data_IF_290024471456
#
_entry.id   IF_290024471456
#
_cell.length_a   1.000
_cell.length_b   1.000
_cell.length_c   1.000
_cell.angle_alpha   90.00
_cell.angle_beta   90.00
_cell.angle_gamma   90.00
#
_symmetry.space_group_name_H-M   'P 1'
#
loop_
_entity.id
_entity.type
_entity.pdbx_description
1 polymer ?
#
# COMPACT_ATOMS: atom_id res chain seq x y z
N UNK A 1 -2.43 -17.86 -14.22
CA UNK A 1 -1.10 -16.90 -13.62
C UNK A 1 -1.22 -16.72 -11.43
N UNK A 2 -0.63 -17.20 -10.69
CA UNK A 2 -0.68 -17.21 -9.63
C UNK A 2 -0.64 -15.64 -9.09
N UNK A 3 -0.85 -14.73 -8.34
CA UNK A 3 -0.75 -13.66 -7.91
C UNK A 3 0.32 -13.36 -6.85
N UNK A 4 1.15 -12.97 -6.25
CA UNK A 4 1.95 -13.12 -5.71
C UNK A 4 1.77 -11.93 -4.90
N UNK A 5 0.81 -11.97 -4.04
CA UNK A 5 0.18 -10.97 -2.84
C UNK A 5 1.02 -10.93 -1.48
N UNK A 6 1.43 -12.18 -1.43
CA UNK A 6 2.48 -12.72 0.05
C UNK A 6 3.90 -11.62 -0.15
N UNK A 7 3.99 -11.52 -1.54
CA UNK A 7 5.23 -10.74 -1.58
C UNK A 7 5.32 -9.05 -0.66
N UNK A 8 6.71 -9.03 0.02
CA UNK A 8 6.71 -7.77 0.69
C UNK A 8 6.77 -6.41 0.00
N UNK A 9 6.51 -5.88 0.69
CA UNK A 9 6.63 -4.46 -0.13
C UNK A 9 8.01 -3.89 -0.45
N UNK A 10 8.30 -2.91 -1.00
CA UNK A 10 9.65 -2.85 -1.17
C UNK A 10 10.39 -1.98 0.37
N UNK A 11 9.56 -1.33 0.75
CA UNK A 11 9.61 -1.09 2.29
C UNK A 11 8.67 -1.23 2.83
N UNK A 12 8.36 -1.56 4.54
CA UNK A 12 6.92 -1.25 5.34
C UNK A 12 6.87 0.16 5.44
N UNK A 13 5.62 0.05 5.39
CA UNK A 13 4.53 1.18 5.55
C UNK A 13 3.94 1.51 6.97
N UNK A 14 4.45 2.41 7.73
CA UNK A 14 3.83 2.15 9.15
C UNK A 14 2.65 3.02 8.94
N UNK A 15 1.49 2.45 9.86
CA UNK A 15 0.09 3.15 9.81
C UNK A 15 -0.08 3.57 11.03
N UNK A 16 0.33 3.83 12.19
CA UNK A 16 -0.08 3.42 13.43
C UNK A 16 1.36 2.98 14.42
N UNK A 17 1.67 3.53 15.77
CA UNK A 17 2.62 3.08 16.65
C UNK A 17 2.89 1.61 16.70
N UNK A 18 1.90 0.57 16.24
CA UNK A 18 1.80 -1.01 16.43
C UNK A 18 1.44 -1.33 15.56
N UNK A 19 1.49 -0.99 13.92
CA UNK A 19 1.07 -1.95 12.86
C UNK A 19 1.61 -0.81 11.51
N UNK A 20 2.16 -1.72 10.83
CA UNK A 20 3.08 -1.63 9.76
C UNK A 20 2.40 -2.69 8.98
N UNK A 21 2.52 -1.84 7.64
CA UNK A 21 2.07 -3.08 6.32
C UNK A 21 3.33 -3.48 5.58
N UNK A 22 3.53 -4.56 5.74
CA UNK A 22 4.33 -5.42 4.95
C UNK A 22 4.52 -6.15 3.67
N UNK A 23 3.32 -6.87 3.27
CA UNK A 23 3.01 -7.00 1.90
C UNK A 23 1.78 -6.39 1.41
N UNK A 24 2.19 -6.85 -0.12
CA UNK A 24 1.42 -6.23 -1.10
C UNK A 24 -0.24 -6.80 -0.70
N UNK A 25 -0.28 -7.50 0.12
CA UNK A 25 -1.72 -8.27 0.96
C UNK A 25 -2.03 -7.26 1.60
N UNK A 26 -1.22 -6.65 2.41
CA UNK A 26 -1.39 -5.97 3.89
C UNK A 26 -2.04 -4.52 3.18
N UNK A 27 -1.16 -4.07 2.56
CA UNK A 27 -1.32 -2.89 1.29
C UNK A 27 -2.96 -2.70 0.54
N UNK A 28 -3.53 -3.64 0.15
CA UNK A 28 -4.43 -3.89 -0.36
C UNK A 28 -5.49 -4.17 0.34
N UNK A 29 -5.74 -4.60 1.97
CA UNK A 29 -6.42 -5.13 2.60
C UNK A 29 -6.79 -4.21 3.46
N UNK A 30 -5.71 -3.50 3.73
CA UNK A 30 -6.09 -1.86 4.54
C UNK A 30 -6.77 -1.10 3.70
N UNK A 31 -6.21 -0.86 2.45
CA UNK A 31 -7.29 0.41 1.88
C UNK A 31 -8.39 -0.19 1.61
N UNK A 32 -8.68 -1.28 1.35
CA UNK A 32 -10.42 -2.09 1.22
C UNK A 32 -10.99 -1.58 2.53
N UNK A 33 -10.64 -1.78 3.79
CA UNK A 33 -10.66 -1.96 5.23
C UNK A 33 -10.97 -0.40 5.75
N UNK A 34 -10.60 0.27 5.39
CA UNK A 34 -10.67 1.82 5.42
C UNK A 34 -11.74 2.58 4.90
N UNK A 35 -11.21 2.69 3.39
CA UNK A 35 -11.89 3.30 2.33
C UNK A 35 -13.63 2.58 2.37
N UNK A 36 -13.62 1.04 2.24
CA UNK A 36 -14.65 0.71 2.04
C UNK A 36 -15.24 0.18 0.39
N UNK A 37 -15.78 -0.76 -0.38
CA UNK A 37 -15.83 -1.14 -1.49
C UNK A 37 -16.75 0.02 -1.84
N UNK A 38 -17.36 0.87 -1.55
CA UNK A 38 -18.79 1.93 -1.88
C UNK A 38 -17.81 2.97 -2.52
N UNK A 39 -16.78 3.56 -1.67
CA UNK A 39 -16.14 4.90 -1.76
C UNK A 39 -14.98 4.89 -2.18
N UNK A 40 -14.23 4.26 -3.22
CA UNK A 40 -13.27 4.24 -4.25
C UNK A 40 -13.10 5.31 -5.04
N UNK A 41 -12.29 6.36 -4.56
CA UNK A 41 -11.40 7.34 -5.41
C UNK A 41 -10.88 7.00 -6.10
N UNK A 42 -10.72 7.76 -7.20
CA UNK A 42 -9.67 7.42 -8.38
C UNK A 42 -8.16 7.67 -8.01
N UNK A 43 -7.77 7.87 -6.96
CA UNK A 43 -6.65 7.35 -6.33
C UNK A 43 -6.52 6.51 -5.55
N UNK A 44 -7.57 5.75 -5.21
CA UNK A 44 -7.79 4.26 -4.41
C UNK A 44 -7.97 3.47 -5.52
N UNK A 45 -8.33 3.47 -6.56
CA UNK A 45 -8.25 2.66 -7.72
C UNK A 45 -7.01 2.54 -8.19
N UNK A 46 -6.42 3.57 -8.19
CA UNK A 46 -4.87 3.95 -8.74
C UNK A 46 -4.08 2.87 -8.13
N UNK A 47 -3.86 3.17 -6.73
CA UNK A 47 -3.24 2.41 -5.85
C UNK A 47 -3.77 0.75 -5.67
N UNK A 48 -4.62 0.49 -6.07
CA UNK A 48 -5.16 -0.95 -5.72
C UNK A 48 -4.78 -1.52 -7.12
N UNK A 49 -4.91 -0.90 -8.12
CA UNK A 49 -4.47 -1.52 -9.57
C UNK A 49 -3.10 -1.19 -9.55
N UNK A 50 -1.78 -0.81 -8.56
CA UNK A 50 -0.52 -1.19 -8.90
C UNK A 50 -0.17 -1.97 -7.70
N UNK A 51 -1.20 -2.34 -6.80
CA UNK A 51 -0.78 -3.57 -5.90
C UNK A 51 -0.85 -4.82 -6.42
N UNK A 52 -1.64 -4.76 -7.78
CA UNK A 52 -2.51 -5.70 -8.29
C UNK A 52 -1.56 -6.23 -9.52
N UNK A 53 -0.83 -5.26 -10.02
CA UNK A 53 0.30 -5.07 -11.38
C UNK A 53 1.31 -5.77 -10.66
N UNK A 54 1.94 -5.46 -9.45
CA UNK A 54 2.91 -5.32 -8.90
C UNK A 54 2.95 -7.39 -8.13
N UNK A 55 1.86 -7.62 -8.14
CA UNK A 55 1.19 -8.76 -6.91
C UNK A 55 1.56 -10.28 -8.48
N UNK A 56 1.28 -9.20 -9.84
CA UNK A 56 1.26 -10.16 -11.28
C UNK A 56 2.37 -10.11 -11.60
N UNK A 57 2.95 -9.33 -11.84
CA UNK A 57 4.68 -8.99 -12.21
C UNK A 57 5.49 -10.04 -11.50
N UNK A 58 5.56 -9.70 -9.92
CA UNK A 58 6.35 -9.80 -9.27
C UNK A 58 7.73 -8.98 -9.45
N UNK A 59 7.99 -8.82 -10.29
CA UNK A 59 8.62 -7.45 -10.45
C UNK A 59 9.02 -6.52 -9.09
N UNK A 60 10.55 -6.25 -9.12
CA UNK A 60 10.75 -5.71 -7.97
C UNK A 60 10.40 -4.39 -8.45
N UNK A 61 10.92 -3.47 -9.25
CA UNK A 61 10.51 -2.17 -9.76
C UNK A 61 8.70 -1.61 -9.73
N UNK A 62 7.60 -2.90 -10.13
CA UNK A 62 6.39 -2.60 -10.06
C UNK A 62 6.19 -2.53 -8.79
N UNK A 63 6.71 -3.42 -7.56
CA UNK A 63 6.47 -3.52 -6.15
C UNK A 63 6.76 -2.37 -5.37
N UNK A 64 8.14 -1.84 -6.15
CA UNK A 64 8.84 -0.15 -5.52
C UNK A 64 7.82 0.65 -5.98
N UNK A 65 7.31 1.04 -7.28
CA UNK A 65 6.16 2.05 -7.36
C UNK A 65 5.04 1.56 -7.06
N UNK A 66 4.35 0.37 -6.83
CA UNK A 66 3.13 0.39 -5.74
C UNK A 66 3.48 0.62 -4.60
N UNK A 67 4.64 0.29 -3.88
CA UNK A 67 5.01 1.07 -2.61
C UNK A 67 4.83 2.10 -2.39
N UNK A 68 5.43 2.94 -2.92
CA UNK A 68 5.60 4.54 -3.30
C UNK A 68 4.25 5.26 -3.41
N UNK A 69 3.44 4.77 -4.48
CA UNK A 69 1.99 4.69 -4.78
C UNK A 69 1.39 4.91 -3.75
N UNK A 70 1.21 3.47 -2.70
CA UNK A 70 0.53 3.09 -1.33
C UNK A 70 1.23 3.86 -0.12
N UNK A 71 2.52 4.55 0.04
CA UNK A 71 2.91 5.67 0.70
C UNK A 71 2.21 6.72 0.46
N UNK A 72 2.47 7.05 -0.79
CA UNK A 72 1.41 8.83 -1.05
C UNK A 72 0.32 9.29 -1.17
N UNK A 73 -0.05 7.66 -1.08
CA UNK A 73 -2.02 7.73 -0.80
C UNK A 73 -2.00 8.01 0.47
N UNK A 74 -1.59 7.22 1.25
CA UNK A 74 -1.67 7.03 2.84
C UNK A 74 -1.78 8.25 3.27
N UNK A 75 -0.28 8.83 3.36
CA UNK A 75 0.00 10.32 3.92
C UNK A 75 -1.07 11.45 3.21
N UNK A 76 -1.25 11.23 2.15
CA UNK A 76 -2.24 12.58 1.69
C UNK A 76 -4.07 12.42 2.89
N UNK A 77 -3.72 11.20 2.60
CA UNK A 77 -5.22 10.57 3.81
C UNK A 77 -4.84 10.79 5.51
N UNK A 78 -3.82 11.35 5.60
CA UNK A 78 -3.54 11.58 6.78
C UNK A 78 -2.95 9.94 7.65
N UNK A 79 -3.33 8.87 7.27
CA UNK A 79 -3.29 7.34 7.61
C UNK A 79 -1.93 6.85 7.74
N UNK A 80 -0.96 7.25 7.72
CA UNK A 80 0.37 7.03 7.89
C UNK A 80 0.49 8.12 9.31
N UNK A 81 1.21 7.40 10.27
CA UNK A 81 1.87 9.18 11.27
C UNK A 81 2.57 9.71 10.84
N UNK A 82 3.11 10.80 10.86
CA UNK A 82 3.63 12.31 10.28
C UNK A 82 5.02 11.18 11.03
N UNK A 83 5.92 10.83 10.27
CA UNK A 83 6.95 10.83 10.33
C UNK A 83 7.86 11.83 11.48
N UNK A 84 7.63 11.27 12.44
CA UNK A 84 8.49 12.62 13.60
C UNK A 84 9.62 11.91 13.81
N UNK A 85 10.23 12.43 13.04
CA UNK A 85 11.79 13.18 12.98
C UNK A 85 12.41 13.13 14.46
N UNK A 86 12.17 12.42 15.47
CA UNK A 86 13.05 12.70 16.75
C UNK A 86 14.68 12.62 16.18
N UNK A 87 14.66 13.79 16.89
CA UNK A 87 16.59 14.15 16.81
C UNK A 87 16.63 15.51 15.69
#
# INVERSE_FOLDING_TARGET
MELNWQRPLSRPIPISASASLITLRDGADFLLSQFGRHHATGAQAYTLERLSMAAASGSLSDISVATLQLRAFLTAHQLTEPIRAYG
#
